data_IF_080385661948
#
_entry.id   IF_080385661948
#
_cell.length_a   1.000
_cell.length_b   1.000
_cell.length_c   1.000
_cell.angle_alpha   90.00
_cell.angle_beta   90.00
_cell.angle_gamma   90.00
#
_symmetry.space_group_name_H-M   'P 1'
#
loop_
_entity.id
_entity.type
_entity.pdbx_description
1 polymer ?
#
# COMPACT_ATOMS: atom_id res chain seq x y z
N UNK A 1 -45.14 9.33 29.84
CA UNK A 1 -45.13 10.31 28.51
C UNK A 1 -44.50 11.63 28.91
N UNK A 2 -43.83 12.73 28.34
CA UNK A 2 -43.48 14.03 28.54
C UNK A 2 -42.62 14.54 27.83
N UNK A 3 -42.25 14.88 26.47
CA UNK A 3 -41.00 15.53 25.85
C UNK A 3 -40.54 16.59 26.33
N UNK A 4 -39.43 16.89 26.48
CA UNK A 4 -38.97 18.67 26.41
C UNK A 4 -37.84 17.93 25.29
N UNK A 5 -37.90 19.16 24.38
CA UNK A 5 -36.48 19.31 23.85
C UNK A 5 -36.95 20.80 23.35
N UNK A 6 -36.09 22.19 23.22
CA UNK A 6 -35.22 22.13 22.16
C UNK A 6 -33.93 22.68 22.86
N UNK A 7 -32.51 22.64 22.39
CA UNK A 7 -31.84 23.81 22.80
C UNK A 7 -30.64 23.41 21.63
N UNK A 8 -30.94 23.75 20.21
CA UNK A 8 -30.18 23.97 19.00
C UNK A 8 -29.18 24.65 19.32
N UNK A 9 -28.08 24.51 18.89
CA UNK A 9 -26.53 25.17 19.27
C UNK A 9 -26.43 25.33 17.51
N UNK A 10 -26.05 26.83 17.10
CA UNK A 10 -26.74 27.47 15.70
C UNK A 10 -24.74 26.96 15.65
N UNK A 11 -25.01 26.16 14.58
CA UNK A 11 -23.71 25.80 13.70
C UNK A 11 -23.81 26.71 12.66
N UNK A 12 -22.75 28.01 12.92
CA UNK A 12 -22.25 29.14 11.96
C UNK A 12 -22.33 28.83 10.17
N UNK A 13 -22.41 29.26 9.56
CA UNK A 13 -22.21 28.64 8.54
C UNK A 13 -21.57 29.03 7.48
N UNK A 14 -19.89 29.63 8.00
CA UNK A 14 -18.97 30.47 7.56
C UNK A 14 -18.10 29.62 7.21
N UNK A 15 -17.75 28.44 7.49
CA UNK A 15 -16.49 27.43 7.10
C UNK A 15 -16.35 26.76 5.76
N UNK A 16 -17.01 26.91 4.84
CA UNK A 16 -16.99 26.60 3.49
C UNK A 16 -16.29 26.87 2.47
N UNK A 17 -15.71 28.01 1.99
CA UNK A 17 -14.69 28.72 1.21
C UNK A 17 -13.21 28.76 1.52
N UNK A 18 -12.98 28.34 2.56
CA UNK A 18 -11.07 28.52 3.13
C UNK A 18 -10.69 27.17 3.37
N UNK A 19 -11.53 26.01 2.66
CA UNK A 19 -10.75 24.73 2.83
C UNK A 19 -10.49 23.57 1.81
N UNK A 20 -11.07 24.31 0.78
CA UNK A 20 -11.05 23.50 -0.89
C UNK A 20 -9.43 24.17 -0.69
N UNK A 21 -8.94 25.04 -1.22
CA UNK A 21 -8.04 26.04 -1.39
C UNK A 21 -6.24 25.45 -1.18
N UNK A 22 -6.52 24.24 0.05
CA UNK A 22 -5.13 23.54 1.01
C UNK A 22 -5.37 22.12 0.33
N UNK A 23 -6.31 21.72 -0.07
CA UNK A 23 -6.37 20.33 -0.71
C UNK A 23 -5.12 19.82 -1.84
N UNK A 24 -5.26 21.07 -2.70
CA UNK A 24 -4.64 21.09 -4.49
C UNK A 24 -3.02 21.05 -4.31
N UNK A 25 -2.37 21.30 -2.63
CA UNK A 25 -1.20 21.72 -3.00
C UNK A 25 0.12 21.04 -1.93
N UNK A 26 -0.37 19.82 -1.52
CA UNK A 26 0.95 18.97 -1.44
C UNK A 26 0.86 17.13 -1.77
N UNK A 27 1.27 16.89 -2.92
CA UNK A 27 1.40 15.68 -2.99
C UNK A 27 2.71 16.28 -4.11
N UNK A 28 3.79 16.69 -3.21
CA UNK A 28 5.41 17.31 -3.76
C UNK A 28 5.79 15.55 -3.29
N UNK A 29 5.56 15.41 -4.98
CA UNK A 29 6.74 13.97 -4.67
C UNK A 29 8.56 14.27 -4.12
N UNK A 30 8.21 13.79 -2.58
CA UNK A 30 9.47 13.98 -1.64
C UNK A 30 10.32 12.68 -2.20
N UNK A 31 11.11 13.23 -3.56
CA UNK A 31 11.86 12.02 -3.89
C UNK A 31 12.63 12.16 -3.01
N UNK A 32 12.18 10.97 -1.80
CA UNK A 32 13.42 10.49 -1.14
C UNK A 32 14.61 10.30 -1.94
N UNK A 33 15.85 10.69 -1.96
CA UNK A 33 17.14 10.75 -2.03
C UNK A 33 17.59 9.18 -2.00
N UNK A 34 17.36 8.27 -2.91
CA UNK A 34 17.66 7.18 -2.91
C UNK A 34 18.96 7.19 -2.22
N UNK A 35 19.46 6.83 -0.95
CA UNK A 35 20.69 6.71 -0.75
C UNK A 35 20.81 5.36 -1.68
N UNK A 36 22.00 6.07 -2.38
CA UNK A 36 23.11 5.47 -3.71
C UNK A 36 22.56 4.05 -3.54
N UNK A 37 21.47 2.79 -4.03
CA UNK A 37 21.89 1.56 -4.15
C UNK A 37 23.05 1.21 -4.71
N UNK A 38 24.06 0.38 -4.50
CA UNK A 38 25.56 -0.49 -5.26
C UNK A 38 25.06 -0.29 -6.58
N UNK A 39 26.09 0.24 -7.69
CA UNK A 39 26.29 0.08 -8.78
C UNK A 39 26.10 -1.28 -9.38
N UNK A 40 24.87 -1.49 -10.10
CA UNK A 40 24.12 -2.65 -10.36
C UNK A 40 24.12 -3.39 -11.76
N UNK A 41 24.41 -4.49 -12.96
CA UNK A 41 23.85 -4.16 -14.05
C UNK A 41 22.64 -4.49 -14.26
N UNK A 42 22.01 -3.91 -15.48
CA UNK A 42 20.69 -3.88 -15.76
C UNK A 42 20.16 -5.14 -15.62
N UNK A 43 20.88 -6.33 -16.05
CA UNK A 43 20.51 -7.65 -16.17
C UNK A 43 20.06 -7.98 -14.87
N UNK A 44 21.06 -7.97 -13.17
CA UNK A 44 20.57 -8.17 -11.90
C UNK A 44 19.44 -7.32 -11.87
N UNK A 45 19.73 -5.72 -11.83
CA UNK A 45 18.37 -4.76 -11.51
C UNK A 45 16.88 -5.60 -12.17
N UNK A 46 16.87 -6.33 -12.86
CA UNK A 46 15.80 -6.60 -13.67
C UNK A 46 15.42 -8.26 -12.95
N UNK A 47 16.50 -8.73 -12.27
CA UNK A 47 16.49 -10.34 -11.87
C UNK A 47 16.01 -10.19 -10.41
N UNK A 48 16.21 -9.30 -9.53
CA UNK A 48 16.03 -8.36 -8.40
C UNK A 48 14.88 -7.61 -8.33
N UNK A 49 14.28 -6.89 -9.51
CA UNK A 49 12.94 -6.57 -9.63
C UNK A 49 11.66 -8.12 -9.66
N UNK A 50 11.99 -8.80 -10.57
CA UNK A 50 11.24 -9.84 -10.59
C UNK A 50 10.64 -11.11 -9.58
N UNK A 51 12.64 -11.34 -8.54
CA UNK A 51 11.99 -12.04 -7.59
C UNK A 51 11.34 -11.09 -6.50
N UNK A 52 11.52 -10.21 -6.40
CA UNK A 52 10.32 -9.13 -5.62
C UNK A 52 8.81 -9.14 -5.96
N UNK A 53 8.85 -8.83 -7.32
CA UNK A 53 6.97 -9.13 -7.88
C UNK A 53 6.63 -10.47 -7.49
N UNK A 54 7.97 -11.77 -7.26
CA UNK A 54 7.12 -13.50 -7.22
C UNK A 54 6.96 -13.57 -6.25
N UNK A 55 7.49 -12.64 -5.05
CA UNK A 55 7.45 -12.93 -3.66
C UNK A 55 6.06 -12.11 -2.41
N UNK A 56 5.30 -13.05 -3.80
CA UNK A 56 3.63 -12.48 -2.96
C UNK A 56 2.69 -13.72 -2.26
N UNK A 57 2.03 -13.62 -1.08
CA UNK A 57 1.15 -13.95 -1.07
C UNK A 57 0.21 -14.74 -2.38
N UNK A 58 -0.45 -16.03 -2.07
CA UNK A 58 -1.69 -16.59 -3.08
C UNK A 58 -2.74 -15.55 -2.84
N UNK A 59 -3.34 -15.53 -4.18
CA UNK A 59 -4.91 -14.82 -4.25
C UNK A 59 -5.95 -15.66 -3.18
N UNK A 60 -6.74 -15.17 -3.31
CA UNK A 60 -7.96 -15.67 -2.59
C UNK A 60 -8.63 -16.40 -3.00
N UNK A 61 -9.37 -15.80 -4.17
CA UNK A 61 -10.15 -16.72 -5.29
C UNK A 61 -9.75 -17.60 -5.68
N UNK A 62 -7.95 -18.02 -5.92
CA UNK A 62 -7.61 -18.98 -6.57
C UNK A 62 -7.54 -20.24 -5.42
N UNK A 63 -7.84 -19.79 -3.85
CA UNK A 63 -7.91 -20.92 -2.86
C UNK A 63 -9.45 -21.47 -2.70
N UNK A 64 -10.55 -20.55 -3.08
CA UNK A 64 -11.86 -20.93 -3.88
C UNK A 64 -12.08 -21.66 -5.06
N UNK A 65 -11.18 -21.85 -5.89
CA UNK A 65 -11.42 -22.59 -6.75
C UNK A 65 -11.78 -24.60 -6.46
N UNK A 66 -12.46 -24.67 -6.96
CA UNK A 66 -12.86 -26.37 -7.13
C UNK A 66 -11.92 -26.83 -7.41
N UNK A 67 -11.59 -28.28 -6.49
CA UNK A 67 -10.41 -29.25 -6.94
C UNK A 67 -9.06 -28.41 -6.73
N UNK A 68 -8.83 -27.55 -6.40
CA UNK A 68 -7.47 -26.57 -5.87
C UNK A 68 -6.88 -27.03 -4.43
N UNK A 69 -5.47 -27.63 -4.59
CA UNK A 69 -4.93 -28.31 -3.43
C UNK A 69 -3.91 -27.13 -3.16
N UNK A 70 -3.99 -26.08 -3.73
CA UNK A 70 -2.87 -25.25 -3.62
C UNK A 70 -3.06 -24.13 -2.85
N UNK A 71 -2.92 -24.36 -1.02
CA UNK A 71 -2.92 -23.46 -0.47
C UNK A 71 -2.33 -22.19 -0.09
N UNK A 72 -0.96 -22.59 -0.40
CA UNK A 72 0.30 -20.72 0.59
C UNK A 72 1.38 -21.26 -0.77
N UNK A 73 2.40 -20.09 -1.24
CA UNK A 73 3.21 -20.16 -2.03
C UNK A 73 4.27 -20.47 -1.15
N UNK A 74 4.41 -21.72 -1.43
CA UNK A 74 5.74 -23.26 -0.96
C UNK A 74 6.97 -22.33 -1.63
N UNK A 75 7.50 -21.48 -2.92
CA UNK A 75 8.10 -20.50 -3.45
C UNK A 75 8.65 -19.60 -2.72
N UNK A 76 7.54 -18.96 -1.50
CA UNK A 76 8.14 -17.71 -1.30
C UNK A 76 9.40 -17.91 0.29
N UNK A 77 10.10 -16.52 -0.33
CA UNK A 77 11.67 -16.79 -0.15
C UNK A 77 11.25 -15.24 1.29
N UNK A 78 12.25 -15.14 2.54
CA UNK A 78 12.18 -14.37 3.13
C UNK A 78 14.05 -13.99 3.51
N UNK A 79 14.25 -12.89 3.39
CA UNK A 79 15.41 -12.74 2.81
C UNK A 79 16.59 -12.89 3.64
N UNK A 80 16.28 -12.87 5.32
CA UNK A 80 17.20 -13.34 6.74
C UNK A 80 17.27 -14.70 6.42
N UNK A 81 16.37 -15.49 5.13
CA UNK A 81 17.03 -17.20 5.55
C UNK A 81 17.44 -17.54 4.52
N UNK A 82 17.01 -16.87 3.47
CA UNK A 82 17.70 -17.99 1.98
C UNK A 82 17.89 -16.94 0.87
N UNK A 83 19.08 -17.11 0.48
CA UNK A 83 19.74 -15.58 -0.23
C UNK A 83 19.74 -16.16 -2.00
N UNK A 84 19.88 -14.94 -2.61
CA UNK A 84 19.13 -15.45 -4.37
C UNK A 84 20.43 -16.07 -4.96
N UNK A 85 21.57 -16.06 -4.46
CA UNK A 85 22.54 -16.44 -5.25
C UNK A 85 22.81 -15.94 -6.62
N UNK A 86 23.47 -14.39 -6.40
CA UNK A 86 23.72 -13.83 -7.10
C UNK A 86 25.08 -13.41 -7.93
#
# INVERSE_FOLDING_TARGET
MTPTLPGGRLLDKTTDVTSFFLFVRRHSRERTVDNMSSHKTFKIKRFLAKKQKQNRPIPQWIRMKTGNKIRYNSKRRHWRRTKLGL
#
